data_IF_399323135585
#
_entry.id   IF_399323135585
#
_cell.length_a   1.000
_cell.length_b   1.000
_cell.length_c   1.000
_cell.angle_alpha   90.00
_cell.angle_beta   90.00
_cell.angle_gamma   90.00
#
_symmetry.space_group_name_H-M   'P 1'
#
loop_
_entity.id
_entity.type
_entity.pdbx_description
1 polymer ?
#
# COMPACT_ATOMS: atom_id res chain seq x y z
N UNK A 1 -18.56 5.26 -3.35
CA UNK A 1 -19.32 4.04 -3.24
C UNK A 1 -20.65 3.98 -2.14
N UNK A 2 -21.90 3.64 -2.55
CA UNK A 2 -22.45 3.42 -1.59
C UNK A 2 -22.61 2.16 -1.14
N UNK A 3 -22.66 1.01 -0.45
CA UNK A 3 -22.53 -0.24 -0.05
C UNK A 3 -24.19 -0.81 -0.89
N UNK A 4 -25.18 -0.11 -0.81
CA UNK A 4 -26.20 -0.20 -1.26
C UNK A 4 -26.69 0.06 -2.96
N UNK A 5 -25.54 0.51 -3.56
CA UNK A 5 -25.74 1.12 -5.09
C UNK A 5 -26.09 -0.42 -5.37
N UNK A 6 -26.77 -0.52 -7.30
CA UNK A 6 -26.94 -0.75 -8.39
C UNK A 6 -25.59 -1.23 -9.00
N UNK A 7 -24.48 -0.72 -8.57
CA UNK A 7 -23.24 -0.52 -9.00
C UNK A 7 -22.28 -1.65 -8.13
N UNK A 8 -22.52 -1.77 -7.07
CA UNK A 8 -21.80 -2.56 -6.10
C UNK A 8 -22.47 -4.18 -6.08
N UNK A 9 -23.81 -4.15 -6.73
CA UNK A 9 -24.69 -5.49 -6.79
C UNK A 9 -24.26 -6.19 -7.92
N UNK A 10 -24.01 -5.22 -8.90
CA UNK A 10 -23.72 -6.09 -10.27
C UNK A 10 -22.30 -6.94 -10.52
N UNK A 11 -21.55 -6.58 -9.44
CA UNK A 11 -19.87 -6.68 -9.01
C UNK A 11 -19.83 -8.28 -8.19
N UNK A 12 -20.20 -9.14 -9.66
CA UNK A 12 -20.16 -10.46 -9.22
C UNK A 12 -19.28 -11.47 -9.34
N UNK A 13 -17.97 -10.77 -8.58
CA UNK A 13 -16.31 -11.69 -9.28
C UNK A 13 -16.09 -12.18 -7.90
N UNK A 14 -15.07 -13.02 -8.03
CA UNK A 14 -14.57 -13.94 -6.71
C UNK A 14 -13.17 -13.09 -6.43
N UNK A 15 -12.69 -12.32 -7.01
CA UNK A 15 -11.59 -11.70 -6.90
C UNK A 15 -12.31 -9.97 -7.39
N UNK A 16 -11.57 -8.87 -6.37
CA UNK A 16 -11.61 -7.39 -6.57
C UNK A 16 -10.45 -7.01 -5.91
N UNK A 17 -10.21 -5.55 -6.15
CA UNK A 17 -8.77 -4.74 -6.31
C UNK A 17 -9.88 -3.55 -5.86
N UNK A 18 -9.49 -2.70 -4.99
CA UNK A 18 -9.97 -1.58 -4.43
C UNK A 18 -9.20 -0.36 -4.06
N UNK A 19 -9.64 0.97 -3.92
CA UNK A 19 -8.72 2.31 -3.36
C UNK A 19 -9.63 3.16 -3.28
N UNK A 20 -9.01 3.66 -1.78
CA UNK A 20 -9.37 4.51 -1.29
C UNK A 20 -8.57 5.99 -1.53
N UNK A 21 -8.69 7.27 -1.77
CA UNK A 21 -7.43 7.92 -2.98
C UNK A 21 -7.96 9.08 -1.28
N UNK A 22 -6.94 9.23 -1.03
CA UNK A 22 -6.63 10.79 0.01
C UNK A 22 -5.70 11.66 -0.94
N UNK A 23 -6.95 12.55 -1.07
CA UNK A 23 -6.00 13.55 -2.54
C UNK A 23 -5.22 14.50 -1.86
N UNK A 24 -3.64 14.79 -1.70
CA UNK A 24 -2.81 15.70 -1.75
C UNK A 24 -2.53 16.68 -2.46
N UNK A 25 -2.92 16.71 -3.57
CA UNK A 25 -2.80 17.31 -4.81
C UNK A 25 -3.79 17.64 -5.69
N UNK A 26 -3.50 19.69 -6.31
CA UNK A 26 -4.51 19.81 -7.36
C UNK A 26 -5.62 19.21 -7.83
N UNK A 27 -6.46 20.92 -8.01
CA UNK A 27 -7.75 20.30 -8.69
C UNK A 27 -8.34 19.94 -10.44
N UNK A 28 -7.71 19.51 -10.79
CA UNK A 28 -7.58 19.53 -12.24
C UNK A 28 -8.19 18.47 -13.03
N UNK A 29 -8.24 16.93 -12.68
CA UNK A 29 -8.55 15.90 -13.11
C UNK A 29 -8.62 14.52 -12.25
N UNK A 30 -9.48 14.59 -11.06
CA UNK A 30 -9.81 14.13 -9.92
C UNK A 30 -10.82 12.96 -10.14
N UNK A 31 -11.32 12.70 -11.21
CA UNK A 31 -12.17 11.97 -11.60
C UNK A 31 -11.42 10.87 -12.90
N UNK A 32 -10.33 11.54 -13.36
CA UNK A 32 -9.27 10.19 -14.25
C UNK A 32 -8.52 10.18 -13.40
N UNK A 33 -7.74 10.70 -12.54
CA UNK A 33 -7.00 9.76 -11.50
C UNK A 33 -7.32 8.77 -11.00
N UNK A 34 -8.89 8.26 -10.46
CA UNK A 34 -9.49 7.53 -9.54
C UNK A 34 -9.01 5.96 -10.07
N UNK A 35 -8.07 5.64 -8.95
CA UNK A 35 -8.08 4.20 -8.90
C UNK A 35 -9.06 2.94 -8.67
N UNK A 36 -8.44 1.94 -9.22
CA UNK A 36 -7.57 0.79 -10.06
C UNK A 36 -7.74 1.55 -11.47
N UNK A 37 -6.63 1.88 -11.75
CA UNK A 37 -6.02 2.26 -13.71
C UNK A 37 -6.39 0.14 -14.17
N UNK A 38 -6.94 0.73 -15.47
CA UNK A 38 -7.08 -0.37 -16.46
C UNK A 38 -6.48 -0.45 -17.71
N UNK A 39 -6.05 -1.52 -18.16
CA UNK A 39 -5.65 -1.85 -19.46
C UNK A 39 -6.14 -3.32 -20.19
N UNK A 40 -5.85 -3.51 -21.06
CA UNK A 40 -6.60 -4.80 -22.06
C UNK A 40 -5.46 -5.27 -22.75
N UNK A 41 -4.71 -7.02 -22.48
CA UNK A 41 -3.81 -7.11 -22.71
C UNK A 41 -3.91 -8.12 -23.69
N UNK A 42 -3.33 -9.09 -24.66
CA UNK A 42 -3.67 -10.01 -25.30
C UNK A 42 -4.49 -11.30 -24.71
N UNK A 43 -3.50 -10.97 -23.25
CA UNK A 43 -3.59 -12.52 -22.46
C UNK A 43 -5.38 -12.24 -21.27
N UNK A 44 -6.01 -11.13 -21.78
CA UNK A 44 -7.24 -10.47 -21.07
C UNK A 44 -7.41 -8.98 -20.27
N UNK A 45 -7.56 -8.86 -19.30
CA UNK A 45 -8.12 -7.51 -18.75
C UNK A 45 -6.81 -7.67 -17.56
N UNK A 46 -6.69 -6.37 -17.12
CA UNK A 46 -5.51 -6.08 -16.35
C UNK A 46 -5.61 -4.63 -15.09
N UNK A 47 -5.96 -4.72 -14.26
CA UNK A 47 -6.22 -3.61 -13.54
C UNK A 47 -5.23 -3.69 -12.38
N UNK A 48 -4.50 -2.41 -11.96
CA UNK A 48 -3.67 -1.82 -10.83
C UNK A 48 -4.03 -0.75 -9.51
N UNK A 49 -3.67 -1.12 -8.54
CA UNK A 49 -3.85 -0.05 -7.48
C UNK A 49 -2.82 0.32 -6.89
N UNK A 50 -2.32 1.33 -6.41
CA UNK A 50 -1.26 1.58 -5.87
C UNK A 50 -1.51 2.53 -4.41
N UNK A 51 -0.44 2.43 -3.46
CA UNK A 51 -0.39 3.48 -2.34
C UNK A 51 1.05 3.93 -2.57
N UNK A 52 1.98 4.97 -2.94
CA UNK A 52 2.66 5.79 -2.77
C UNK A 52 3.13 6.82 -3.78
N UNK A 53 4.49 6.84 -4.51
CA UNK A 53 5.01 8.06 -5.39
C UNK A 53 6.09 7.15 -5.64
N UNK A 54 6.16 7.42 -7.21
CA UNK A 54 7.11 6.93 -8.16
C UNK A 54 8.47 8.38 -7.87
N UNK A 55 9.53 8.49 -7.44
CA UNK A 55 10.82 9.84 -7.62
C UNK A 55 10.56 10.04 -9.30
N UNK A 56 10.95 8.45 -9.99
CA UNK A 56 11.09 8.27 -11.63
C UNK A 56 9.97 8.85 -12.61
N UNK A 57 8.71 9.22 -12.39
CA UNK A 57 7.35 9.45 -13.35
C UNK A 57 7.89 9.77 -14.51
N UNK A 58 8.15 10.87 -14.22
CA UNK A 58 8.44 11.68 -15.26
C UNK A 58 9.33 11.05 -16.50
N UNK A 59 10.45 10.50 -16.22
CA UNK A 59 11.37 9.48 -16.62
C UNK A 59 10.44 8.62 -17.73
N UNK A 60 10.15 7.67 -16.68
CA UNK A 60 9.10 6.59 -17.55
C UNK A 60 8.38 6.78 -18.32
N UNK A 61 7.25 8.16 -18.02
CA UNK A 61 6.67 8.59 -19.04
C UNK A 61 6.98 8.29 -20.13
N UNK A 62 8.00 9.18 -20.55
CA UNK A 62 8.97 9.58 -21.53
C UNK A 62 9.14 8.37 -22.12
N UNK A 63 9.75 7.05 -21.27
CA UNK A 63 10.31 6.10 -21.79
C UNK A 63 9.11 5.40 -22.17
N UNK A 64 8.17 5.24 -21.89
CA UNK A 64 6.84 4.70 -22.46
C UNK A 64 6.20 4.91 -23.78
N UNK A 65 6.58 6.52 -23.84
CA UNK A 65 5.92 7.19 -25.11
C UNK A 65 6.96 7.34 -26.19
N UNK A 66 8.13 6.95 -26.18
CA UNK A 66 9.10 6.89 -26.87
C UNK A 66 9.47 5.93 -27.61
N UNK A 67 9.69 4.77 -26.53
CA UNK A 67 10.20 3.31 -26.82
C UNK A 67 9.26 2.27 -26.66
N UNK A 68 8.34 2.60 -25.41
CA UNK A 68 7.64 1.20 -25.34
C UNK A 68 5.60 1.69 -26.17
N UNK A 69 6.02 3.07 -27.01
CA UNK A 69 5.06 3.13 -27.59
C UNK A 69 3.41 3.62 -27.00
N UNK A 70 3.37 3.49 -25.55
CA UNK A 70 2.43 3.66 -24.56
C UNK A 70 2.50 5.00 -24.34
N UNK A 71 1.14 5.44 -24.52
CA UNK A 71 0.05 5.64 -23.92
C UNK A 71 -0.52 6.49 -22.93
N UNK A 72 -0.04 7.84 -22.40
CA UNK A 72 -0.86 8.11 -20.91
C UNK A 72 -1.96 8.71 -21.09
N UNK A 73 -2.61 8.62 -20.43
CA UNK A 73 -4.02 9.56 -20.46
C UNK A 73 -4.00 10.72 -19.02
N UNK A 74 -3.48 10.24 -18.00
CA UNK A 74 -3.34 11.02 -16.68
C UNK A 74 -1.75 11.17 -16.56
N UNK A 75 -1.43 12.14 -15.34
CA UNK A 75 -0.07 12.70 -14.87
C UNK A 75 -0.28 11.38 -14.01
N UNK A 76 -1.33 10.66 -13.31
CA UNK A 76 -1.06 9.48 -12.18
C UNK A 76 0.30 8.69 -12.45
N UNK A 77 1.15 8.75 -11.74
CA UNK A 77 2.20 7.48 -11.18
C UNK A 77 1.84 6.36 -11.10
N UNK A 78 0.57 6.08 -10.70
CA UNK A 78 -0.30 4.72 -10.86
C UNK A 78 -0.55 4.12 -12.46
N UNK A 79 -0.89 5.48 -13.16
CA UNK A 79 -1.33 4.69 -14.63
C UNK A 79 0.22 4.28 -15.39
N UNK A 80 1.68 5.41 -14.72
CA UNK A 80 2.84 4.62 -15.10
C UNK A 80 3.04 3.47 -14.52
N UNK A 81 2.95 3.25 -13.38
CA UNK A 81 3.41 1.61 -12.76
C UNK A 81 2.40 0.88 -13.93
N UNK A 82 0.93 0.92 -13.77
CA UNK A 82 0.09 0.29 -14.47
C UNK A 82 0.43 -0.12 -16.25
N UNK A 83 1.04 0.85 -17.25
CA UNK A 83 2.21 0.74 -18.19
C UNK A 83 3.02 -0.22 -18.71
N UNK A 84 4.10 0.20 -17.05
CA UNK A 84 5.23 -0.63 -17.20
C UNK A 84 5.36 -1.78 -16.82
N UNK A 85 4.55 -2.21 -15.98
CA UNK A 85 4.05 -4.04 -15.75
C UNK A 85 3.64 -4.34 -17.01
N UNK A 86 2.31 -3.88 -17.75
CA UNK A 86 1.81 -4.27 -18.85
C UNK A 86 2.88 -4.46 -19.73
N UNK A 87 3.90 -3.70 -19.93
CA UNK A 87 4.94 -3.57 -21.28
C UNK A 87 5.99 -4.65 -20.64
N UNK A 88 6.50 -5.08 -19.51
CA UNK A 88 7.04 -6.22 -18.58
C UNK A 88 6.22 -7.98 -19.22
N UNK A 89 4.94 -7.44 -18.54
CA UNK A 89 3.95 -8.89 -19.25
C UNK A 89 4.03 -8.96 -20.18
N UNK A 90 3.94 -8.31 -21.81
CA UNK A 90 3.96 -8.53 -22.88
C UNK A 90 4.94 -8.69 -23.35
N UNK A 91 6.35 -8.46 -23.17
CA UNK A 91 7.90 -9.00 -23.23
C UNK A 91 7.82 -10.27 -22.98
N UNK A 92 7.50 -10.64 -22.32
CA UNK A 92 7.68 -12.53 -21.72
C UNK A 92 6.76 -13.33 -21.70
N UNK A 93 5.45 -12.90 -22.51
CA UNK A 93 3.88 -13.36 -22.52
C UNK A 93 3.27 -12.99 -23.80
N UNK A 94 2.82 -13.55 -24.72
CA UNK A 94 2.00 -13.53 -26.29
C UNK A 94 0.70 -13.28 -25.96
N UNK A 95 0.68 -14.57 -25.45
CA UNK A 95 -1.29 -14.84 -25.53
C UNK A 95 -1.65 -15.50 -24.52
N UNK A 96 -0.96 -16.22 -23.45
CA UNK A 96 -0.93 -17.03 -22.26
C UNK A 96 0.25 -16.92 -21.57
N UNK A 97 -0.07 -16.61 -20.09
CA UNK A 97 1.58 -16.75 -19.32
C UNK A 97 1.55 -17.53 -18.11
N UNK A 98 2.58 -17.99 -17.33
CA UNK A 98 2.25 -18.69 -16.07
C UNK A 98 2.78 -18.38 -15.13
N UNK A 99 3.01 -18.49 -13.65
CA UNK A 99 3.57 -17.56 -12.69
C UNK A 99 5.35 -17.53 -12.93
N UNK A 100 6.12 -18.23 -13.60
CA UNK A 100 7.47 -18.33 -13.81
C UNK A 100 7.46 -16.60 -14.59
N UNK A 101 6.84 -16.47 -15.65
CA UNK A 101 7.06 -15.47 -16.51
C UNK A 101 6.09 -14.16 -15.88
N UNK A 102 4.97 -14.35 -15.05
CA UNK A 102 5.13 -13.21 -13.94
C UNK A 102 6.00 -12.62 -13.42
N UNK A 103 7.10 -13.31 -12.44
CA UNK A 103 8.36 -13.23 -11.68
C UNK A 103 8.95 -12.70 -12.77
N UNK A 104 9.25 -12.81 -14.13
CA UNK A 104 10.16 -12.93 -15.30
C UNK A 104 9.93 -11.00 -14.89
N UNK A 105 8.79 -10.72 -15.57
CA UNK A 105 8.25 -9.40 -15.62
C UNK A 105 7.73 -8.71 -14.35
N UNK A 106 8.04 -8.62 -12.83
CA UNK A 106 8.03 -8.47 -11.80
C UNK A 106 9.66 -7.89 -11.88
N UNK A 107 10.51 -8.81 -12.09
CA UNK A 107 11.70 -8.65 -11.83
C UNK A 107 12.24 -7.34 -13.23
N UNK A 108 12.27 -7.36 -14.11
CA UNK A 108 12.27 -6.06 -15.20
C UNK A 108 11.51 -5.00 -14.40
N UNK A 109 10.14 -5.14 -14.08
CA UNK A 109 9.41 -4.05 -13.17
C UNK A 109 9.94 -3.23 -12.10
N UNK A 110 10.49 -4.50 -11.23
CA UNK A 110 11.71 -3.97 -9.98
C UNK A 110 13.05 -3.01 -10.40
N UNK A 111 13.47 -3.42 -12.01
CA UNK A 111 14.38 -2.46 -12.58
C UNK A 111 14.11 -1.25 -12.78
N UNK A 112 13.24 -0.99 -13.23
CA UNK A 112 12.57 0.12 -14.12
C UNK A 112 11.69 1.37 -12.50
N UNK A 113 11.20 0.71 -12.25
CA UNK A 113 10.40 1.69 -11.04
C UNK A 113 11.27 2.02 -9.87
N UNK A 114 11.10 3.48 -9.50
CA UNK A 114 12.03 4.18 -8.45
C UNK A 114 10.91 5.00 -7.40
N UNK A 115 11.25 4.72 -6.12
CA UNK A 115 10.49 5.22 -5.31
C UNK A 115 9.63 4.00 -4.12
N UNK A 116 8.41 4.95 -3.16
CA UNK A 116 8.39 4.08 -2.50
C UNK A 116 6.64 3.70 -2.91
N UNK A 117 6.00 2.61 -3.13
CA UNK A 117 5.15 1.66 -3.46
C UNK A 117 5.18 0.55 -3.27
N UNK A 118 3.28 0.15 -2.34
CA UNK A 118 2.88 -0.76 -2.23
C UNK A 118 1.81 -1.09 -3.21
N UNK A 119 1.18 -1.94 -4.29
CA UNK A 119 0.55 -2.03 -5.11
C UNK A 119 -0.40 -3.41 -5.10
N UNK A 120 -1.58 -3.45 -5.72
CA UNK A 120 -2.22 -4.79 -6.18
C UNK A 120 -3.02 -4.64 -7.91
N UNK A 121 -2.32 -5.83 -8.04
CA UNK A 121 -3.04 -6.08 -9.86
C UNK A 121 -3.37 -6.79 -9.71
N UNK A 122 -5.04 -7.08 -10.67
CA UNK A 122 -5.63 -7.88 -10.88
C UNK A 122 -5.37 -8.61 -12.61
N UNK A 123 -5.28 -9.89 -12.78
CA UNK A 123 -5.21 -10.24 -13.97
C UNK A 123 -6.11 -11.35 -14.53
N UNK A 124 -7.11 -10.83 -15.47
CA UNK A 124 -8.39 -11.69 -15.64
C UNK A 124 -7.64 -13.25 -15.84
N UNK A 125 -8.47 -14.32 -15.36
CA UNK A 125 -8.19 -15.42 -15.43
C UNK A 125 -6.58 -15.95 -14.57
N UNK A 126 -6.17 -15.06 -14.27
CA UNK A 126 -4.91 -15.70 -13.63
C UNK A 126 -4.70 -15.28 -11.68
N UNK A 127 -5.38 -14.56 -11.55
CA UNK A 127 -5.65 -13.99 -9.88
C UNK A 127 -5.26 -12.44 -9.94
N UNK A 128 -4.80 -12.19 -8.14
CA UNK A 128 -4.42 -11.14 -7.63
C UNK A 128 -2.78 -11.36 -7.90
N UNK A 129 -2.16 -10.19 -7.84
CA UNK A 129 -0.47 -9.95 -7.48
C UNK A 129 -0.65 -8.74 -6.21
N UNK A 130 0.16 -9.17 -5.55
CA UNK A 130 0.74 -7.82 -4.58
C UNK A 130 1.87 -7.98 -4.04
N UNK A 131 2.88 -6.57 -4.45
CA UNK A 131 3.83 -6.06 -4.70
C UNK A 131 4.31 -4.90 -3.73
N UNK A 132 5.47 -5.34 -3.69
CA UNK A 132 5.81 -4.06 -2.48
C UNK A 132 7.72 -3.17 -2.94
N UNK A 133 7.46 -2.26 -2.73
CA UNK A 133 8.58 -1.72 -3.09
C UNK A 133 10.04 -2.25 -2.32
N UNK A 134 10.98 -2.02 -3.17
CA UNK A 134 12.46 -2.59 -2.90
C UNK A 134 12.68 -2.58 -1.63
N UNK A 135 12.86 -1.61 -0.81
CA UNK A 135 13.07 -0.85 0.32
C UNK A 135 11.61 -0.67 1.80
N UNK A 136 10.96 -1.40 1.44
CA UNK A 136 9.31 -1.57 2.33
C UNK A 136 9.25 -0.42 2.48
N UNK A 137 9.16 0.63 2.53
CA UNK A 137 8.83 1.95 2.24
C UNK A 137 7.25 2.23 3.03
N UNK A 138 6.41 1.80 1.91
CA UNK A 138 4.96 1.33 2.04
C UNK A 138 4.70 0.76 2.50
N UNK A 139 3.95 0.14 3.72
CA UNK A 139 3.24 -0.71 4.30
C UNK A 139 2.28 -1.99 3.25
N UNK A 140 2.32 -3.00 3.37
CA UNK A 140 1.66 -4.25 2.82
C UNK A 140 1.47 -5.57 3.00
N UNK A 141 0.45 -5.61 3.59
CA UNK A 141 0.17 -6.66 4.22
C UNK A 141 -0.76 -7.85 3.34
N UNK A 142 -0.77 -9.49 4.05
CA UNK A 142 -2.21 -9.95 3.42
C UNK A 142 -2.53 -10.95 4.89
N UNK A 143 -3.62 -11.33 5.02
CA UNK A 143 -4.48 -12.53 5.73
C UNK A 143 -5.16 -13.05 4.74
N UNK A 144 -6.01 -13.96 5.33
CA UNK A 144 -6.46 -15.40 5.49
C UNK A 144 -7.57 -15.56 5.80
N UNK A 145 -8.64 -16.50 5.73
CA UNK A 145 -9.86 -16.90 6.36
C UNK A 145 -10.27 -18.54 5.70
N UNK A 146 -11.19 -19.05 6.52
CA UNK A 146 -11.53 -20.35 5.77
C UNK A 146 -12.83 -19.96 5.61
N UNK A 147 -13.25 -20.31 4.26
CA UNK A 147 -14.69 -19.64 4.45
C UNK A 147 -16.04 -21.40 3.75
N UNK A 148 -16.90 -21.33 3.55
CA UNK A 148 -17.87 -22.59 2.65
C UNK A 148 -17.10 -22.97 1.17
N UNK A 149 -16.66 -22.22 0.56
CA UNK A 149 -15.90 -22.27 -0.48
C UNK A 149 -14.31 -22.43 -0.24
N UNK A 150 -13.44 -22.15 0.58
CA UNK A 150 -12.67 -22.77 0.77
C UNK A 150 -11.64 -21.69 1.76
N UNK A 151 -10.82 -21.34 1.02
CA UNK A 151 -9.40 -20.47 1.63
C UNK A 151 -9.38 -19.37 1.13
N UNK A 152 -9.92 -18.54 1.32
CA UNK A 152 -9.90 -16.86 1.37
C UNK A 152 -8.63 -15.88 1.25
N UNK A 153 -8.33 -15.02 0.59
CA UNK A 153 -6.87 -14.25 0.78
C UNK A 153 -7.52 -12.72 0.94
N UNK A 154 -6.74 -11.66 1.38
CA UNK A 154 -7.12 -10.25 1.24
C UNK A 154 -5.33 -9.47 1.81
N UNK A 155 -5.40 -9.07 0.74
CA UNK A 155 -4.05 -8.29 0.75
C UNK A 155 -4.49 -6.51 1.35
N UNK A 156 -4.07 -5.84 2.26
CA UNK A 156 -4.46 -4.70 2.45
C UNK A 156 -3.60 -3.72 2.63
N UNK A 157 -3.22 -2.32 2.80
CA UNK A 157 -1.88 -1.49 3.08
C UNK A 157 -1.81 -1.83 4.82
N UNK A 158 -3.29 -1.95 5.32
CA UNK A 158 -3.11 -2.06 7.22
C UNK A 158 -3.77 -2.88 7.37
N UNK A 159 -2.87 -4.03 8.75
CA UNK A 159 -3.63 -5.22 9.52
C UNK A 159 -4.99 -5.12 10.08
N UNK A 160 -5.36 -3.73 10.61
CA UNK A 160 -6.94 -3.72 10.82
C UNK A 160 -7.45 -3.79 9.86
N UNK A 161 -7.42 -3.72 8.72
CA UNK A 161 -8.49 -4.47 7.30
C UNK A 161 -8.93 -5.75 7.67
N UNK A 162 -7.71 -6.35 7.83
CA UNK A 162 -7.75 -7.48 7.74
C UNK A 162 -9.07 -8.05 8.86
N UNK A 163 -8.00 -7.59 9.87
CA UNK A 163 -9.42 -8.05 11.23
C UNK A 163 -10.61 -7.74 11.07
N UNK A 164 -10.74 -6.45 10.65
CA UNK A 164 -12.14 -6.26 10.28
C UNK A 164 -13.40 -7.17 9.71
N UNK A 165 -12.63 -7.21 8.45
CA UNK A 165 -13.13 -8.02 7.74
C UNK A 165 -13.13 -10.08 8.33
N UNK A 166 -12.55 -10.04 9.14
CA UNK A 166 -12.54 -11.34 9.76
C UNK A 166 -11.48 -12.38 8.87
N UNK A 167 -10.34 -11.81 8.53
CA UNK A 167 -9.40 -12.92 7.98
C UNK A 167 -7.91 -12.16 9.38
N UNK A 168 -7.76 -13.35 8.99
CA UNK A 168 -6.47 -13.87 10.15
C UNK A 168 -4.92 -13.37 9.36
N UNK A 169 -4.65 -12.50 10.30
CA UNK A 169 -2.88 -11.75 9.53
C UNK A 169 -2.33 -12.92 9.21
N UNK A 170 -1.55 -13.16 8.25
CA UNK A 170 -0.52 -14.07 7.50
C UNK A 170 1.42 -13.89 8.17
N UNK A 171 1.08 -12.80 7.15
CA UNK A 171 2.57 -11.96 6.92
C UNK A 171 2.72 -10.15 6.30
N UNK A 172 3.86 -9.75 6.36
CA UNK A 172 3.55 -8.36 5.82
C UNK A 172 4.47 -8.85 4.62
N UNK A 173 4.24 -8.31 2.78
CA UNK A 173 4.77 -8.13 1.83
C UNK A 173 6.46 -8.07 1.96
N UNK A 174 7.29 -8.74 1.78
CA UNK A 174 8.69 -8.06 1.96
C UNK A 174 8.91 -7.42 1.26
N UNK A 175 10.42 -6.41 1.33
CA UNK A 175 10.94 -5.52 0.75
C UNK A 175 11.00 -6.28 -0.73
N UNK A 176 10.73 -5.72 -1.63
CA UNK A 176 10.92 -6.63 -3.17
C UNK A 176 10.01 -7.93 -3.45
N UNK A 177 9.13 -8.00 -2.39
CA UNK A 177 8.24 -9.00 -2.78
C UNK A 177 7.28 -8.98 -3.95
N UNK A 178 6.70 -10.08 -4.34
CA UNK A 178 5.82 -10.43 -5.44
C UNK A 178 5.37 -11.58 -4.77
N UNK A 179 3.68 -11.42 -4.60
CA UNK A 179 2.91 -12.40 -3.85
C UNK A 179 1.86 -12.71 -5.57
N UNK A 180 1.53 -13.92 -5.89
CA UNK A 180 0.22 -14.20 -6.58
C UNK A 180 -0.52 -15.22 -5.72
N UNK A 181 -1.47 -14.59 -5.52
CA UNK A 181 -2.32 -15.78 -4.97
C UNK A 181 -3.08 -15.57 -6.75
N UNK A 182 -3.04 -16.97 -6.77
CA UNK A 182 -3.62 -17.71 -8.45
C UNK A 182 -5.18 -17.82 -8.41
N UNK A 183 -5.87 -18.06 -9.50
CA UNK A 183 -7.05 -18.70 -9.06
C UNK A 183 -7.51 -19.77 -8.98
N UNK A 184 -6.48 -21.00 -8.85
CA UNK A 184 -6.44 -22.07 -8.12
C UNK A 184 -6.29 -22.16 -7.33
N UNK A 185 -6.14 -21.05 -6.33
CA UNK A 185 -6.15 -21.15 -4.65
C UNK A 185 -4.52 -21.21 -4.32
N UNK A 186 -3.73 -21.13 -5.59
CA UNK A 186 -2.17 -21.25 -4.87
C UNK A 186 -1.68 -20.18 -4.44
N UNK A 187 -0.85 -20.10 -3.34
CA UNK A 187 -0.01 -18.94 -3.44
C UNK A 187 1.49 -19.04 -3.99
N UNK A 188 2.20 -18.33 -4.39
CA UNK A 188 3.24 -18.38 -4.91
C UNK A 188 3.90 -17.06 -4.42
N UNK A 189 5.22 -16.56 -3.92
CA UNK A 189 5.80 -15.80 -3.35
C UNK A 189 7.23 -15.71 -3.89
N UNK A 190 7.85 -14.65 -4.27
CA UNK A 190 9.52 -14.66 -4.67
C UNK A 190 9.42 -13.13 -4.45
N UNK A 191 10.65 -13.20 -3.65
CA UNK A 191 11.53 -11.97 -4.13
C UNK A 191 12.14 -11.42 -5.32
N UNK A 192 11.60 -10.18 -6.06
CA UNK A 192 12.15 -10.21 -7.09
C UNK A 192 12.85 -8.96 -7.86
N UNK A 193 13.34 -8.18 -6.78
CA UNK A 193 14.18 -6.84 -6.91
C UNK A 193 15.53 -7.52 -6.41
N UNK A 194 16.66 -7.00 -7.07
CA UNK A 194 17.95 -7.32 -6.94
C UNK A 194 18.74 -6.84 -5.93
N UNK A 195 18.38 -5.99 -4.99
CA UNK A 195 18.74 -5.57 -3.69
C UNK A 195 17.31 -5.48 -2.88
N UNK A 196 17.36 -5.55 -1.42
CA UNK A 196 16.54 -4.77 -1.07
C UNK A 196 16.62 -4.32 0.46
N UNK A 197 16.16 -3.95 1.54
CA UNK A 197 16.59 -2.88 2.39
C UNK A 197 15.12 -2.79 3.08
N UNK A 198 15.38 -2.85 4.46
CA UNK A 198 14.20 -2.78 5.45
C UNK A 198 14.02 -1.03 5.92
N UNK A 199 13.55 -0.12 5.43
CA UNK A 199 13.20 1.29 5.85
C UNK A 199 11.93 1.83 5.39
N UNK A 200 11.19 1.22 6.75
CA UNK A 200 10.06 1.65 6.43
C UNK A 200 9.31 2.87 7.28
N UNK A 201 8.46 3.87 6.42
CA UNK A 201 8.58 4.86 6.73
C UNK A 201 7.85 5.46 7.89
N UNK A 202 9.04 5.95 8.88
CA UNK A 202 8.25 6.33 10.00
C UNK A 202 7.06 7.39 10.35
N UNK A 203 6.92 7.97 9.10
CA UNK A 203 5.53 8.60 9.10
C UNK A 203 4.44 7.74 9.42
N UNK A 204 4.42 7.21 8.57
CA UNK A 204 3.14 5.72 8.72
C UNK A 204 2.98 5.54 10.52
N UNK A 205 3.78 5.44 10.96
CA UNK A 205 3.77 5.02 12.79
C UNK A 205 3.16 6.80 13.47
N UNK A 206 3.65 7.80 13.01
CA UNK A 206 3.42 8.88 13.26
C UNK A 206 2.46 9.85 13.47
N UNK A 207 2.03 9.30 11.70
CA UNK A 207 0.09 9.90 10.94
C UNK A 207 -0.45 9.49 10.11
N UNK A 208 0.38 8.13 9.50
CA UNK A 208 -0.57 8.23 8.65
C UNK A 208 -1.91 6.92 9.06
N UNK A 209 -0.90 5.28 9.63
CA UNK A 209 -1.45 4.17 9.73
C UNK A 209 -2.71 4.76 11.34
N UNK A 210 -3.75 3.80 11.26
CA UNK A 210 -4.40 3.92 12.42
C UNK A 210 -3.89 3.47 13.68
N UNK A 211 -4.15 3.97 14.92
CA UNK A 211 -3.53 3.13 16.05
C UNK A 211 -3.99 1.64 16.21
N UNK A 212 -4.65 1.30 15.95
CA UNK A 212 -5.21 -0.02 16.45
C UNK A 212 -4.62 -0.96 15.59
N UNK A 213 -3.81 -0.60 14.55
CA UNK A 213 -2.96 -1.26 13.33
C UNK A 213 -1.36 -1.85 14.09
N UNK A 214 -0.77 -2.98 13.55
CA UNK A 214 0.24 -3.56 13.49
C UNK A 214 1.37 -3.74 12.34
N UNK A 215 2.51 -3.22 12.03
CA UNK A 215 2.99 -3.41 10.64
C UNK A 215 4.70 -3.49 11.83
N UNK A 216 5.36 -4.36 10.96
CA UNK A 216 6.63 -5.07 10.96
C UNK A 216 6.89 -5.55 12.41
N UNK A 217 5.31 -5.65 13.34
CA UNK A 217 5.28 -6.42 14.84
C UNK A 217 5.29 -5.50 15.73
N UNK A 218 5.28 -4.48 15.10
CA UNK A 218 5.20 -2.87 16.01
C UNK A 218 3.73 -2.45 15.88
N UNK A 219 3.03 -2.30 17.06
CA UNK A 219 1.68 -2.06 17.56
C UNK A 219 1.94 -0.16 17.21
N UNK A 220 1.27 0.52 16.39
CA UNK A 220 1.12 1.78 16.53
C UNK A 220 0.72 2.62 17.73
N UNK A 221 -0.35 2.02 17.93
CA UNK A 221 -0.75 3.00 19.44
C UNK A 221 0.93 3.04 20.23
N UNK A 222 1.51 1.89 20.66
CA UNK A 222 2.61 1.72 21.64
C UNK A 222 3.35 2.54 20.99
N UNK A 223 4.05 2.38 19.30
CA UNK A 223 4.95 3.55 19.23
C UNK A 223 4.42 5.16 19.26
N UNK A 224 3.55 5.18 19.28
CA UNK A 224 2.52 6.67 19.61
C UNK A 224 2.96 7.28 20.69
N UNK A 225 2.67 6.25 21.81
CA UNK A 225 3.30 6.10 23.19
C UNK A 225 4.41 6.57 23.94
N UNK A 226 5.23 5.32 23.14
CA UNK A 226 6.58 5.67 23.62
C UNK A 226 7.21 6.87 22.76
N UNK A 227 6.99 7.63 21.73
CA UNK A 227 7.14 8.85 21.23
C UNK A 227 7.03 9.80 22.01
N UNK A 228 5.76 9.92 22.60
CA UNK A 228 4.98 11.08 23.42
C UNK A 228 5.91 10.78 24.77
N UNK A 229 6.15 9.66 25.19
CA UNK A 229 6.70 9.55 26.70
C UNK A 229 8.34 9.91 26.38
N UNK A 230 8.73 9.83 25.25
CA UNK A 230 10.00 10.12 25.03
C UNK A 230 10.48 11.74 24.30
N UNK A 231 9.25 12.26 23.90
CA UNK A 231 9.34 14.47 24.19
C UNK A 231 8.93 14.56 25.34
N UNK A 232 8.11 13.97 26.68
CA UNK A 232 7.73 14.47 27.57
C UNK A 232 9.23 14.48 28.44
N UNK A 233 10.56 13.33 28.41
CA UNK A 233 11.31 12.97 28.69
C UNK A 233 12.44 14.56 28.68
N UNK A 234 12.59 14.55 27.41
CA UNK A 234 13.19 15.88 26.75
C UNK A 234 12.53 17.09 27.44
N UNK A 235 11.59 17.09 26.82
CA UNK A 235 10.63 18.49 28.14
C UNK A 235 11.07 18.64 29.13
N UNK A 236 11.15 17.69 30.36
CA UNK A 236 11.83 17.58 31.46
C UNK A 236 13.30 17.84 31.73
N UNK A 237 13.92 17.31 30.99
CA UNK A 237 15.32 17.52 30.71
C UNK A 237 16.23 19.13 30.25
N UNK A 238 14.73 19.23 29.63
CA UNK A 238 15.15 21.00 29.21
C UNK A 238 14.86 22.12 30.36
N UNK A 239 14.00 21.90 31.74
CA UNK A 239 13.24 22.20 32.22
C UNK A 239 12.28 23.49 31.72
N UNK A 240 11.37 22.65 30.63
CA UNK A 240 10.75 23.49 30.23
C UNK A 240 9.59 23.16 31.15
N UNK A 241 8.88 22.25 32.18
CA UNK A 241 7.95 21.66 32.45
C UNK A 241 6.91 23.21 32.99
N UNK A 242 8.20 23.96 33.87
CA UNK A 242 6.97 24.85 34.85
C UNK A 242 6.57 26.60 33.26
N UNK A 243 7.09 26.04 32.29
CA UNK A 243 6.60 27.17 31.43
C UNK A 243 5.64 26.19 30.65
N UNK A 244 4.49 25.69 31.14
CA UNK A 244 3.55 24.91 30.31
C UNK A 244 2.35 24.51 31.02
N UNK A 245 1.29 25.19 31.10
CA UNK A 245 0.35 25.31 31.77
C UNK A 245 -0.45 23.70 31.29
N UNK A 246 -0.49 23.32 30.29
CA UNK A 246 -1.33 22.05 29.33
C UNK A 246 -0.63 21.37 28.34
N UNK A 247 -0.97 20.27 27.90
CA UNK A 247 -0.96 19.55 26.52
C UNK A 247 -1.90 19.39 26.14
N UNK A 248 -1.40 19.86 25.17
CA UNK A 248 -2.92 20.16 23.68
C UNK A 248 -2.60 18.73 22.66
N UNK A 249 -3.83 17.86 22.09
CA UNK A 249 -3.72 17.29 20.83
C UNK A 249 -3.91 18.42 19.90
N UNK A 250 -3.00 18.05 18.95
CA UNK A 250 -3.85 18.00 17.12
C UNK A 250 -4.42 16.67 16.97
N UNK A 251 -5.97 16.73 16.66
CA UNK A 251 -6.84 15.76 16.66
C UNK A 251 -6.71 15.61 15.19
N UNK A 252 -6.70 14.25 14.89
CA UNK A 252 -6.39 12.77 16.24
C UNK A 252 -5.86 12.14 16.24
N UNK A 253 -4.56 12.70 15.54
CA UNK A 253 -3.68 10.84 15.46
C UNK A 253 -2.69 11.55 16.38
N UNK A 254 -2.63 12.35 17.11
CA UNK A 254 -1.47 13.10 18.10
C UNK A 254 -1.94 12.66 19.16
N UNK A 255 -3.55 12.49 19.66
CA UNK A 255 -3.98 12.19 20.96
C UNK A 255 -2.91 11.12 21.96
N UNK A 256 -2.72 9.74 21.16
CA UNK A 256 -2.41 8.89 21.89
C UNK A 256 -0.41 9.81 22.34
N UNK A 257 0.25 10.06 21.59
CA UNK A 257 1.39 10.62 21.86
C UNK A 257 1.16 11.94 22.72
N UNK A 258 0.27 12.86 22.69
CA UNK A 258 -0.04 14.05 23.54
C UNK A 258 -0.25 13.50 25.41
N UNK A 259 -0.73 12.38 25.40
CA UNK A 259 -1.63 11.71 26.71
C UNK A 259 -0.44 11.08 27.51
N UNK A 260 0.60 10.44 26.39
CA UNK A 260 1.71 9.61 27.28
C UNK A 260 2.87 10.83 27.64
N UNK A 261 2.97 11.98 26.85
CA UNK A 261 3.73 13.11 27.36
C UNK A 261 3.04 13.80 28.28
N UNK A 262 1.91 13.85 28.24
CA UNK A 262 1.38 14.31 29.88
C UNK A 262 1.12 13.63 31.19
N UNK A 263 1.74 11.97 30.94
CA UNK A 263 1.76 11.52 31.78
C UNK A 263 3.06 11.57 32.06
N UNK A 264 3.76 11.31 31.17
CA UNK A 264 5.92 11.52 31.79
C UNK A 264 6.03 12.83 32.69
N UNK A 265 5.23 13.83 32.31
CA UNK A 265 5.87 15.26 32.62
C UNK A 265 4.73 15.55 33.87
N UNK A 266 4.02 15.31 34.11
CA UNK A 266 3.08 15.51 35.42
C UNK A 266 2.07 16.64 34.60
N UNK A 267 1.96 16.95 33.21
CA UNK A 267 1.27 18.10 32.70
C UNK A 267 -0.78 17.95 32.60
N UNK A 268 -1.13 18.81 32.75
CA UNK A 268 -2.34 18.84 32.59
C UNK A 268 -2.69 17.91 31.31
N UNK A 269 -3.56 17.19 30.78
CA UNK A 269 -4.02 17.08 29.11
C UNK A 269 -5.08 17.65 29.65
N UNK A 270 -5.75 18.42 28.07
CA UNK A 270 -6.57 19.06 27.60
C UNK A 270 -7.08 19.24 26.49
N UNK A 271 -7.83 17.85 26.07
CA UNK A 271 -8.41 17.02 24.39
C UNK A 271 -9.27 16.13 24.29
#
# INVERSE_FOLDING_TARGET
FDAGSAEMQALNGHVAIGHNRYSTSGKTNALMEIQPFSSELAFGGFALAHNGNLTNAAELTQVLADTDHRHLNTNSDSEVILNVFADELQRVASVAFNSAQLFTAMRGLYTRLQGAYAAVAMINGHGLVAFRDPHGIRPLVFGQRESAQGKEYMVASESIALSVLGFDYVDDVQPGEAILFGVDGQIQRQVCARQTADHPCLFEYIYLARPDSVMHGISVYRARQNMGAALGRKIADLGLCEQIDCVIPVPDTSRTAALALAQQTGLEYSG
#
